data_IF_776755399477
#
_entry.id   IF_776755399477
#
_cell.length_a   1.000
_cell.length_b   1.000
_cell.length_c   1.000
_cell.angle_alpha   90.00
_cell.angle_beta   90.00
_cell.angle_gamma   90.00
#
_symmetry.space_group_name_H-M   'P 1'
#
loop_
_entity.id
_entity.type
_entity.pdbx_description
1 polymer ?
#
# COMPACT_ATOMS: atom_id res chain seq x y z
N UNK A 1 -2.36 19.23 -23.90
CA UNK A 1 -1.83 19.17 -22.52
C UNK A 1 -2.76 18.19 -21.91
N UNK A 2 -2.21 16.51 -22.20
CA UNK A 2 -2.50 15.73 -21.64
C UNK A 2 -1.98 15.35 -20.41
N UNK A 3 -3.27 14.85 -19.11
CA UNK A 3 -2.64 14.68 -18.01
C UNK A 3 -2.27 13.24 -17.76
N UNK A 4 -1.41 12.26 -17.15
CA UNK A 4 -1.97 10.66 -16.80
C UNK A 4 -2.06 10.93 -15.51
N UNK A 5 -3.57 10.62 -15.27
CA UNK A 5 -4.44 10.31 -13.78
C UNK A 5 -4.77 8.61 -13.47
N UNK A 6 -3.79 7.75 -14.14
CA UNK A 6 -3.92 6.34 -13.62
C UNK A 6 -2.94 5.55 -14.63
N UNK A 7 -2.48 4.24 -14.14
CA UNK A 7 -1.99 3.54 -14.39
C UNK A 7 -2.82 2.21 -15.70
N UNK A 8 -1.83 2.16 -16.79
CA UNK A 8 -2.70 1.48 -17.61
C UNK A 8 -2.27 -0.15 -17.77
N UNK A 9 -3.88 -0.69 -18.20
CA UNK A 9 -3.48 -2.67 -17.64
C UNK A 9 -2.64 -2.95 -17.55
N UNK A 10 -1.33 -3.02 -18.78
CA UNK A 10 0.07 -3.24 -18.92
C UNK A 10 0.81 -3.25 -17.48
N UNK A 11 0.75 -2.04 -17.13
CA UNK A 11 1.22 -1.64 -15.60
C UNK A 11 0.64 -2.45 -14.21
N UNK A 12 -0.55 -2.74 -14.50
CA UNK A 12 -1.20 -3.24 -13.74
C UNK A 12 -0.73 -4.93 -13.34
N UNK A 13 -1.08 -5.60 -14.66
CA UNK A 13 -0.25 -6.72 -14.89
C UNK A 13 1.33 -6.99 -14.24
N UNK A 14 2.05 -6.31 -14.58
CA UNK A 14 3.38 -6.14 -14.48
C UNK A 14 3.84 -5.86 -12.74
N UNK A 15 2.54 -4.94 -12.10
CA UNK A 15 2.84 -5.01 -10.82
C UNK A 15 2.49 -6.16 -9.57
N UNK A 16 1.20 -6.61 -10.66
CA UNK A 16 0.52 -8.10 -9.66
C UNK A 16 2.07 -9.43 -10.27
N UNK A 17 2.49 -9.37 -11.31
CA UNK A 17 3.74 -10.07 -11.09
C UNK A 17 4.83 -10.08 -10.42
N UNK A 18 4.68 -9.10 -9.91
CA UNK A 18 5.93 -9.07 -8.93
C UNK A 18 5.39 -8.98 -7.44
N UNK A 19 4.20 -8.47 -7.52
CA UNK A 19 3.13 -9.40 -6.13
C UNK A 19 3.79 -10.47 -5.97
N UNK A 20 3.03 -11.48 -6.62
CA UNK A 20 3.23 -13.25 -7.21
C UNK A 20 4.57 -13.78 -6.88
N UNK A 21 5.72 -12.64 -6.56
CA UNK A 21 6.85 -13.10 -6.63
C UNK A 21 7.24 -12.60 -5.03
N UNK A 22 6.22 -11.65 -4.15
CA UNK A 22 7.39 -11.69 -3.41
C UNK A 22 6.61 -12.22 -1.73
N UNK A 23 7.59 -12.12 -0.86
CA UNK A 23 7.15 -12.91 0.68
C UNK A 23 6.10 -11.60 1.20
N UNK A 24 7.10 -10.23 0.83
CA UNK A 24 6.36 -9.36 1.91
C UNK A 24 6.29 -7.70 0.74
N UNK A 25 4.78 -7.34 1.02
CA UNK A 25 4.90 -6.27 0.23
C UNK A 25 4.68 -5.01 1.14
N UNK A 26 5.23 -3.64 0.77
CA UNK A 26 4.93 -2.63 1.32
C UNK A 26 4.29 -1.71 0.42
N UNK A 27 3.47 -1.55 0.72
CA UNK A 27 2.49 -0.58 -0.06
C UNK A 27 2.62 1.07 0.55
N UNK A 28 2.90 2.21 0.00
CA UNK A 28 2.63 3.58 0.35
C UNK A 28 1.85 4.42 -1.00
N UNK A 29 0.96 5.02 -1.18
CA UNK A 29 0.65 5.67 -2.26
C UNK A 29 -0.33 5.18 -3.06
N UNK A 30 -1.15 5.73 -3.80
CA UNK A 30 -2.45 4.89 -4.63
C UNK A 30 -1.47 5.21 -5.93
N UNK A 31 -1.94 4.44 -6.79
CA UNK A 31 -1.50 4.53 -8.12
C UNK A 31 -1.91 5.18 -9.32
N UNK A 32 -2.79 5.61 -9.11
CA UNK A 32 -3.97 6.75 -9.88
C UNK A 32 -4.38 7.59 -8.93
N UNK A 33 -5.01 8.68 -8.86
CA UNK A 33 -5.78 10.03 -8.97
C UNK A 33 -7.37 9.06 -8.19
N UNK A 34 -7.27 8.29 -7.76
CA UNK A 34 -8.20 7.07 -7.21
C UNK A 34 -9.76 7.68 -6.46
N UNK A 35 -9.47 9.41 -5.99
CA UNK A 35 -10.74 10.00 -5.66
C UNK A 35 -11.34 10.22 -7.11
N UNK A 36 -10.99 9.50 -8.06
CA UNK A 36 -11.52 10.59 -9.05
C UNK A 36 -12.29 9.24 -9.98
N UNK A 37 -13.32 9.45 -10.40
CA UNK A 37 -13.74 7.73 -11.52
C UNK A 37 -13.66 8.55 -12.58
N UNK A 38 -12.78 7.73 -13.61
CA UNK A 38 -12.71 6.13 -13.50
C UNK A 38 -10.63 5.99 -13.07
N UNK A 39 -10.59 7.10 -12.71
CA UNK A 39 -8.96 7.04 -11.96
C UNK A 39 -8.47 6.09 -10.76
N UNK A 40 -9.34 5.05 -10.60
CA UNK A 40 -9.12 4.42 -9.22
C UNK A 40 -8.83 2.75 -9.99
N UNK A 41 -9.30 2.34 -11.25
CA UNK A 41 -9.41 1.34 -12.14
C UNK A 41 -7.81 0.72 -11.18
N UNK A 42 -6.87 1.24 -11.40
CA UNK A 42 -5.79 0.62 -10.87
C UNK A 42 -5.10 0.33 -9.88
N UNK A 43 -5.85 1.38 -9.06
CA UNK A 43 -5.43 1.12 -7.59
C UNK A 43 -6.21 -0.05 -6.89
N UNK A 44 -7.71 -0.09 -7.31
CA UNK A 44 -8.35 -1.32 -6.73
C UNK A 44 -7.62 -2.41 -7.43
N UNK A 45 -7.68 -2.61 -8.49
CA UNK A 45 -7.31 -3.86 -8.70
C UNK A 45 -6.30 -4.66 -8.31
N UNK A 46 -5.07 -3.42 -8.29
CA UNK A 46 -3.90 -3.72 -7.52
C UNK A 46 -4.07 -4.15 -5.67
N UNK A 47 -4.94 -3.42 -5.37
CA UNK A 47 -5.47 -3.90 -3.72
C UNK A 47 -5.99 -5.08 -3.99
N UNK A 48 -6.86 -5.47 -4.29
CA UNK A 48 -7.72 -6.80 -4.48
C UNK A 48 -6.73 -8.04 -4.68
N UNK A 49 -5.77 -7.87 -5.87
CA UNK A 49 -4.64 -8.93 -6.33
C UNK A 49 -3.84 -9.48 -4.70
N UNK A 50 -3.41 -7.74 -4.22
CA UNK A 50 -2.41 -7.74 -2.91
C UNK A 50 -3.13 -8.79 -2.01
N UNK A 51 -4.80 -7.98 -1.23
CA UNK A 51 -5.30 -8.95 -0.50
C UNK A 51 -5.67 -10.60 -0.54
N UNK A 52 -5.89 -11.28 -1.92
CA UNK A 52 -6.05 -12.11 -2.03
C UNK A 52 -5.12 -13.17 -2.04
N UNK A 53 -3.24 -12.48 -2.27
CA UNK A 53 -2.45 -13.09 -2.20
C UNK A 53 -1.75 -12.90 -0.98
N UNK A 54 -2.51 -12.31 0.26
CA UNK A 54 -2.18 -11.91 1.31
C UNK A 54 -3.09 -13.62 2.24
N UNK A 55 -4.12 -13.81 1.92
CA UNK A 55 -5.26 -14.72 2.63
C UNK A 55 -4.68 -16.09 1.97
N UNK A 56 -4.04 -16.18 0.47
CA UNK A 56 -4.27 -17.57 -0.14
C UNK A 56 -2.31 -17.97 -0.38
N UNK A 57 -1.58 -17.11 0.09
CA UNK A 57 -0.34 -17.40 -0.37
C UNK A 57 0.66 -16.82 0.49
N UNK A 58 0.37 -16.65 1.52
CA UNK A 58 0.75 -16.37 2.89
C UNK A 58 1.70 -14.67 2.92
N UNK A 59 1.35 -13.95 1.93
CA UNK A 59 2.15 -12.76 1.43
C UNK A 59 1.98 -11.76 2.77
N UNK A 60 3.10 -11.60 3.26
CA UNK A 60 3.08 -10.57 4.31
C UNK A 60 3.15 -9.07 4.06
N UNK A 61 1.38 -8.51 4.14
CA UNK A 61 1.22 -7.25 3.03
C UNK A 61 1.02 -6.03 3.87
N UNK A 62 1.81 -5.28 4.03
CA UNK A 62 1.61 -3.95 5.16
C UNK A 62 1.61 -2.45 4.58
N UNK A 63 0.88 -2.05 4.48
CA UNK A 63 -0.25 -0.82 3.77
C UNK A 63 -0.01 0.74 4.81
N UNK A 64 0.81 1.56 4.32
CA UNK A 64 0.98 2.67 4.97
C UNK A 64 0.36 4.01 4.70
N UNK A 65 0.01 5.00 5.18
CA UNK A 65 -0.86 6.85 4.85
C UNK A 65 -1.82 6.89 4.16
N UNK A 66 -2.46 7.81 4.81
CA UNK A 66 -3.85 7.74 5.07
C UNK A 66 -4.71 7.98 3.73
N UNK A 67 -3.52 8.14 2.45
CA UNK A 67 -4.59 7.84 1.19
C UNK A 67 -4.42 6.17 0.84
N UNK A 68 -3.35 5.59 1.02
CA UNK A 68 -3.38 4.13 0.85
C UNK A 68 -4.58 3.70 1.71
N UNK A 69 -4.49 3.63 3.24
CA UNK A 69 -5.28 3.24 3.45
C UNK A 69 -6.95 3.74 3.41
N UNK A 70 -7.53 4.94 2.92
CA UNK A 70 -8.61 5.06 2.12
C UNK A 70 -8.72 4.55 1.08
N UNK A 71 -8.06 4.33 0.09
CA UNK A 71 -8.09 3.37 -1.27
C UNK A 71 -8.21 2.50 -1.42
N UNK A 72 -7.43 1.40 0.15
CA UNK A 72 -7.89 -0.32 0.61
C UNK A 72 -9.40 -0.06 1.44
N UNK A 73 -9.62 1.00 2.00
CA UNK A 73 -11.03 0.75 2.25
C UNK A 73 -12.36 1.18 1.19
N UNK A 74 -11.85 1.65 -0.56
CA UNK A 74 -13.06 2.09 -1.30
C UNK A 74 -12.65 0.89 -2.22
N UNK A 75 -11.70 -0.13 -2.05
CA UNK A 75 -11.20 -1.42 -2.75
C UNK A 75 -12.05 -2.43 -2.06
N UNK A 76 -12.53 -2.63 -0.38
CA UNK A 76 -13.37 -3.22 0.16
C UNK A 76 -11.95 -4.41 0.77
N UNK A 77 -11.20 -4.11 0.65
CA UNK A 77 -9.95 -5.38 1.26
C UNK A 77 -9.00 -4.90 2.32
N UNK A 78 -9.17 -3.95 3.12
CA UNK A 78 -8.58 -3.13 4.25
C UNK A 78 -7.98 -4.08 5.38
N UNK A 79 -9.45 -4.96 5.80
CA UNK A 79 -9.18 -6.19 6.69
C UNK A 79 -7.97 -7.58 6.29
N UNK A 80 -8.52 -7.46 4.77
CA UNK A 80 -7.35 -8.87 4.02
C UNK A 80 -5.99 -8.41 4.22
N UNK A 81 -5.27 -7.20 4.11
CA UNK A 81 -4.35 -7.06 4.52
C UNK A 81 -3.11 -6.89 6.17
N UNK A 82 -2.15 -7.95 6.22
CA UNK A 82 -1.23 -8.16 7.33
C UNK A 82 -1.47 -7.11 8.21
N UNK A 83 -0.95 -5.95 7.63
CA UNK A 83 -0.98 -4.77 8.79
C UNK A 83 -1.25 -3.44 7.51
N UNK A 84 -2.19 -2.89 8.42
CA UNK A 84 -2.53 -1.36 7.98
C UNK A 84 -2.04 -0.42 8.59
N UNK A 85 -1.86 0.96 8.37
CA UNK A 85 -1.50 1.99 9.14
C UNK A 85 -1.48 3.47 9.02
N UNK A 86 -2.40 4.09 8.93
CA UNK A 86 -2.25 5.74 8.66
C UNK A 86 -1.05 6.41 8.86
N UNK A 87 0.12 5.92 9.52
CA UNK A 87 1.47 6.67 9.50
C UNK A 87 2.90 6.32 8.44
N UNK A 88 1.73 6.64 7.79
CA UNK A 88 3.11 6.69 6.08
C UNK A 88 4.14 6.84 5.61
N UNK A 89 4.18 8.24 6.54
CA UNK A 89 5.68 8.97 6.83
C UNK A 89 6.53 8.63 7.49
N UNK A 90 5.97 8.32 8.57
CA UNK A 90 6.78 7.59 9.64
C UNK A 90 7.17 6.42 9.25
N UNK A 91 6.44 5.06 8.91
CA UNK A 91 6.41 4.14 8.47
C UNK A 91 7.47 4.19 7.33
N UNK A 92 7.89 4.78 6.08
CA UNK A 92 8.72 4.74 5.41
C UNK A 92 10.11 5.21 5.96
N UNK A 93 10.13 6.34 6.81
CA UNK A 93 11.24 7.23 7.39
C UNK A 93 11.82 5.78 7.95
N UNK A 94 10.74 4.63 9.11
CA UNK A 94 11.37 3.77 9.92
C UNK A 94 12.01 2.53 8.68
N UNK A 95 11.76 2.36 7.80
CA UNK A 95 12.15 1.26 6.63
C UNK A 95 13.59 1.82 6.08
N UNK A 96 13.90 3.35 5.91
CA UNK A 96 14.77 3.72 5.79
C UNK A 96 15.63 3.82 7.03
N UNK A 97 15.53 3.26 7.71
CA UNK A 97 16.96 2.97 8.89
C UNK A 97 16.70 4.24 9.65
N UNK A 98 15.60 5.23 9.59
CA UNK A 98 16.07 6.23 10.38
C UNK A 98 15.25 6.01 11.42
N UNK A 99 16.07 6.90 13.01
CA UNK A 99 15.48 7.03 14.24
C UNK A 99 14.03 7.16 14.15
N UNK A 100 12.81 6.88 14.75
CA UNK A 100 12.06 7.87 15.03
C UNK A 100 11.71 8.52 16.77
N UNK A 101 12.03 9.73 16.48
CA UNK A 101 12.07 10.22 17.32
C UNK A 101 11.02 10.02 18.95
N UNK A 102 10.07 9.94 18.08
CA UNK A 102 9.04 9.27 19.05
C UNK A 102 8.93 7.93 19.34
N UNK A 103 9.22 7.20 18.67
CA UNK A 103 10.33 5.73 19.77
C UNK A 103 10.99 5.85 20.40
N UNK A 104 12.16 6.94 20.31
CA UNK A 104 13.55 6.35 20.89
C UNK A 104 13.42 7.17 22.32
N UNK A 105 12.47 8.08 22.42
CA UNK A 105 11.80 9.07 23.72
C UNK A 105 11.52 7.99 24.90
N UNK A 106 10.97 6.67 23.96
CA UNK A 106 10.04 5.69 24.71
C UNK A 106 11.37 4.96 25.32
N UNK A 107 11.59 4.07 24.53
CA UNK A 107 12.83 3.56 25.08
C UNK A 107 13.88 3.92 26.25
N UNK A 108 14.23 5.15 26.40
CA UNK A 108 14.96 5.75 27.65
C UNK A 108 14.36 6.21 28.31
N UNK A 109 12.78 5.59 28.88
CA UNK A 109 12.16 5.66 30.04
C UNK A 109 11.67 3.97 30.56
N UNK A 110 12.27 3.21 29.88
CA UNK A 110 12.32 1.45 30.42
C UNK A 110 13.43 0.70 30.44
#
# INVERSE_FOLDING_TARGET
DDMILDIGPRSIAAVNAWIDKAKTLVWNGPLGAFEIAPFDTATVAVARHAAERTKTAGLNSVAGGGETVAALHKAGVADDFSSVSTAGGAFLEWLEGKALPGVEVLRRNG
#
